data_IF_627634926111
#
_entry.id   IF_627634926111
#
_cell.length_a   1.000
_cell.length_b   1.000
_cell.length_c   1.000
_cell.angle_alpha   90.00
_cell.angle_beta   90.00
_cell.angle_gamma   90.00
#
_symmetry.space_group_name_H-M   'P 1'
#
loop_
_entity.id
_entity.type
_entity.pdbx_description
1 polymer ?
#
# COMPACT_ATOMS: atom_id res chain seq x y z
N UNK A 1 58.32 9.27 4.84
CA UNK A 1 57.20 9.47 5.20
C UNK A 1 55.94 8.54 4.19
N UNK A 2 55.25 7.83 5.04
CA UNK A 2 54.51 6.87 4.17
C UNK A 2 52.86 7.91 4.19
N UNK A 3 52.35 7.71 2.97
CA UNK A 3 50.74 8.32 2.77
C UNK A 3 49.89 7.48 3.14
N UNK A 4 48.86 7.99 3.72
CA UNK A 4 47.97 7.30 4.29
C UNK A 4 46.66 6.36 3.07
N UNK A 5 46.60 5.38 2.82
CA UNK A 5 45.60 4.85 2.14
C UNK A 5 44.55 5.04 2.56
N UNK A 6 43.75 5.58 1.55
CA UNK A 6 41.91 5.92 1.69
C UNK A 6 41.67 4.18 1.83
N UNK A 7 40.85 4.27 2.76
CA UNK A 7 39.78 3.35 3.35
C UNK A 7 38.70 3.48 2.33
N UNK A 8 38.23 2.39 1.50
CA UNK A 8 37.29 2.54 0.82
C UNK A 8 35.95 2.37 1.32
N UNK A 9 35.00 3.04 0.97
CA UNK A 9 33.77 3.41 1.32
C UNK A 9 33.03 2.01 0.48
N UNK A 10 32.95 0.83 1.30
CA UNK A 10 32.51 -0.31 1.19
C UNK A 10 30.56 0.34 0.81
N UNK A 11 29.80 0.45 -0.08
CA UNK A 11 28.99 0.83 -0.75
C UNK A 11 27.94 -0.71 -0.77
N UNK A 12 27.45 -0.72 1.16
CA UNK A 12 26.36 -2.05 1.29
C UNK A 12 24.91 -1.02 0.56
N UNK A 13 25.13 -1.31 -0.78
CA UNK A 13 23.41 -1.42 -1.65
C UNK A 13 23.01 -3.05 -0.72
N UNK A 14 21.72 -2.80 0.02
CA UNK A 14 20.77 -3.80 0.20
C UNK A 14 20.39 -4.13 -0.65
N UNK A 15 20.83 -5.69 -1.20
CA UNK A 15 20.15 -6.67 -2.59
C UNK A 15 18.76 -5.60 -2.08
N UNK A 16 17.66 -5.44 -3.27
CA UNK A 16 16.27 -5.37 -3.77
C UNK A 16 16.08 -6.48 -3.60
N UNK A 17 15.36 -7.49 -2.59
CA UNK A 17 14.62 -8.87 -2.84
C UNK A 17 13.87 -8.52 -4.09
N UNK A 18 14.32 -9.41 -5.24
CA UNK A 18 13.50 -9.33 -6.32
C UNK A 18 11.91 -10.33 -6.23
N UNK A 19 11.33 -9.71 -6.56
CA UNK A 19 10.08 -10.58 -6.86
C UNK A 19 10.39 -12.34 -7.48
N UNK A 20 9.32 -12.75 -7.03
CA UNK A 20 9.20 -14.52 -7.59
C UNK A 20 9.09 -14.20 -8.67
N UNK A 21 9.52 -14.75 -9.74
CA UNK A 21 9.37 -15.22 -11.31
C UNK A 21 7.95 -15.41 -11.32
N UNK A 22 7.05 -14.75 -12.05
CA UNK A 22 5.66 -14.88 -12.30
C UNK A 22 5.04 -16.28 -13.64
N UNK A 23 4.82 -17.42 -11.95
CA UNK A 23 3.69 -18.51 -12.23
C UNK A 23 2.26 -18.34 -12.88
N UNK A 24 2.05 -18.67 -14.47
CA UNK A 24 1.00 -18.36 -14.74
C UNK A 24 -0.07 -19.41 -14.39
N UNK A 25 -0.34 -20.62 -13.95
CA UNK A 25 -0.88 -21.55 -13.81
C UNK A 25 -0.96 -22.45 -12.51
N UNK A 26 -0.49 -21.42 -11.41
CA UNK A 26 -0.90 -21.64 -9.92
C UNK A 26 -2.55 -21.54 -9.70
N UNK A 27 -3.17 -22.27 -8.76
CA UNK A 27 -4.61 -21.89 -8.22
C UNK A 27 -4.77 -20.79 -7.40
N UNK A 28 -5.54 -19.85 -7.62
CA UNK A 28 -6.16 -18.42 -6.99
C UNK A 28 -5.87 -19.15 -5.41
N UNK A 29 -5.01 -17.51 -4.78
CA UNK A 29 -4.68 -18.03 -3.33
C UNK A 29 -6.15 -17.74 -2.47
N UNK A 30 -6.47 -18.60 -1.54
CA UNK A 30 -7.64 -18.52 -0.80
C UNK A 30 -7.57 -18.31 0.70
N UNK A 31 -5.93 -19.09 1.24
CA UNK A 31 -5.94 -18.90 2.49
C UNK A 31 -5.13 -17.88 2.95
N UNK A 32 -4.40 -17.87 3.59
CA UNK A 32 -3.18 -17.01 4.11
C UNK A 32 -1.94 -18.02 3.81
N UNK A 33 -2.44 -18.39 4.30
CA UNK A 33 -0.59 -19.91 3.81
C UNK A 33 -0.50 -19.60 2.20
N UNK A 34 -1.25 -19.27 1.14
CA UNK A 34 -1.05 -18.87 0.02
C UNK A 34 -0.66 -17.91 -0.59
N UNK A 35 -1.37 -16.98 0.65
CA UNK A 35 -1.35 -15.42 0.06
C UNK A 35 0.10 -14.93 0.54
N UNK A 36 0.51 -15.52 1.68
CA UNK A 36 2.02 -14.86 2.37
C UNK A 36 3.38 -15.45 1.17
N UNK A 37 2.99 -16.96 0.51
CA UNK A 37 3.81 -17.13 -0.81
C UNK A 37 4.16 -15.49 -1.71
N UNK A 38 3.46 -15.18 -1.98
CA UNK A 38 3.57 -13.91 -2.45
C UNK A 38 3.98 -12.23 -1.67
N UNK A 39 4.35 -12.71 -0.87
CA UNK A 39 4.61 -11.55 0.06
C UNK A 39 5.88 -9.87 -0.52
N UNK A 40 5.16 -9.11 -0.46
CA UNK A 40 5.84 -8.37 -1.10
C UNK A 40 6.79 -7.33 0.39
N UNK A 41 7.62 -7.12 0.83
CA UNK A 41 8.42 -6.55 1.38
C UNK A 41 8.35 -5.23 0.64
N UNK A 42 7.75 -4.08 1.42
CA UNK A 42 7.36 -2.29 1.12
C UNK A 42 8.01 -1.39 2.23
N UNK A 43 8.32 -0.28 1.74
CA UNK A 43 8.54 0.85 2.47
C UNK A 43 7.86 2.03 1.76
N UNK A 44 7.10 2.99 2.75
CA UNK A 44 6.94 4.20 2.22
C UNK A 44 7.76 4.87 1.61
N UNK A 45 7.60 5.75 0.32
CA UNK A 45 7.95 6.63 -0.40
C UNK A 45 7.56 8.20 0.09
N UNK A 46 8.64 8.50 1.16
CA UNK A 46 8.47 10.03 1.62
C UNK A 46 8.65 10.81 0.15
N UNK A 47 8.70 11.18 -0.35
CA UNK A 47 8.67 11.93 -1.99
C UNK A 47 6.89 11.91 -2.37
N UNK A 48 6.39 10.97 -2.05
CA UNK A 48 4.75 11.15 -2.00
C UNK A 48 3.64 11.49 -1.55
N UNK A 49 4.38 11.30 -0.43
CA UNK A 49 3.42 11.80 0.98
C UNK A 49 3.23 13.38 1.11
N UNK A 50 1.65 13.68 1.20
CA UNK A 50 0.92 14.42 1.55
C UNK A 50 1.45 15.69 2.47
N UNK A 51 1.73 16.47 2.77
CA UNK A 51 2.06 17.37 3.86
C UNK A 51 1.97 17.40 4.88
N UNK A 52 0.60 16.98 5.34
CA UNK A 52 -0.20 16.20 6.80
C UNK A 52 0.42 14.82 7.14
N UNK A 53 1.39 14.05 6.57
CA UNK A 53 1.49 12.90 6.45
C UNK A 53 3.14 13.03 7.02
N UNK A 54 3.23 12.06 8.34
CA UNK A 54 4.58 11.59 9.03
C UNK A 54 4.93 10.28 8.97
N UNK A 55 5.89 10.52 8.34
CA UNK A 55 6.51 8.88 7.89
C UNK A 55 7.46 8.52 9.44
N UNK A 56 7.19 7.35 10.18
CA UNK A 56 8.37 6.89 11.18
C UNK A 56 8.63 5.10 10.93
N UNK A 57 9.33 4.67 11.59
CA UNK A 57 10.24 3.04 11.98
C UNK A 57 10.64 2.94 10.97
N UNK A 58 11.47 3.41 10.29
CA UNK A 58 12.23 2.80 9.09
C UNK A 58 11.24 2.84 7.50
N UNK A 59 10.23 3.72 7.54
CA UNK A 59 9.23 3.76 6.14
C UNK A 59 8.21 2.89 6.29
N UNK A 60 8.11 2.31 7.96
CA UNK A 60 6.92 1.33 7.90
C UNK A 60 5.86 1.96 8.58
N UNK A 61 5.64 3.10 9.21
CA UNK A 61 4.64 3.75 9.87
C UNK A 61 4.04 4.74 9.10
N UNK A 62 2.67 5.50 8.85
CA UNK A 62 2.90 6.64 8.28
C UNK A 62 1.32 6.79 9.01
N UNK A 63 1.24 8.27 9.47
CA UNK A 63 0.21 8.76 11.23
C UNK A 63 0.22 10.25 10.69
N UNK A 64 -1.47 10.36 10.35
CA UNK A 64 -1.31 12.24 10.48
C UNK A 64 -2.64 12.68 11.94
N UNK A 65 -1.54 13.35 12.55
CA UNK A 65 -2.29 14.17 13.89
C UNK A 65 -3.05 15.20 13.79
N UNK A 66 -3.44 16.26 14.43
CA UNK A 66 -4.63 17.42 13.56
C UNK A 66 -4.25 17.67 12.56
N UNK A 67 -3.34 18.72 12.42
CA UNK A 67 -3.11 19.88 11.45
C UNK A 67 -1.68 20.04 11.21
N UNK A 68 -0.62 19.42 12.26
CA UNK A 68 0.39 19.22 11.76
C UNK A 68 1.25 18.98 10.71
N UNK A 69 2.13 19.98 9.87
CA UNK A 69 2.09 20.32 8.71
C UNK A 69 3.66 19.49 8.57
N UNK A 70 4.20 18.42 8.23
CA UNK A 70 5.62 17.89 8.03
C UNK A 70 6.21 18.84 6.67
N UNK A 71 7.51 19.16 7.09
CA UNK A 71 8.23 20.54 6.49
C UNK A 71 8.99 19.54 5.08
N UNK A 72 8.11 18.58 4.35
CA UNK A 72 8.61 18.59 2.87
C UNK A 72 8.85 19.36 1.77
N UNK A 73 9.87 19.52 0.66
CA UNK A 73 9.85 19.74 -0.02
C UNK A 73 8.89 19.65 -0.60
N UNK A 74 8.72 20.90 -1.79
CA UNK A 74 7.63 20.71 -3.04
C UNK A 74 8.16 20.09 -4.13
N UNK A 75 7.35 19.23 -4.58
CA UNK A 75 7.92 18.03 -5.73
C UNK A 75 6.53 17.38 -6.47
N UNK A 76 6.47 17.01 -7.87
CA UNK A 76 6.09 16.57 -8.61
C UNK A 76 5.00 15.42 -8.72
N UNK A 77 5.99 14.40 -7.90
CA UNK A 77 5.79 13.12 -7.38
C UNK A 77 4.44 13.04 -6.07
N UNK A 78 4.55 14.66 -5.00
CA UNK A 78 3.90 14.41 -4.07
C UNK A 78 2.31 14.50 -4.15
N UNK A 79 1.67 13.88 -3.04
CA UNK A 79 0.20 14.39 -3.33
C UNK A 79 0.15 15.61 -3.08
N UNK A 80 -0.77 16.39 -3.81
CA UNK A 80 -0.87 18.04 -3.05
C UNK A 80 -2.14 18.15 -1.92
N UNK A 81 -2.97 17.68 -2.42
CA UNK A 81 -4.10 17.67 -1.32
C UNK A 81 -4.79 16.80 -0.77
N UNK A 82 -4.87 15.16 -1.48
CA UNK A 82 -5.36 14.47 -0.61
C UNK A 82 -3.82 13.40 0.70
N UNK A 83 -4.47 13.51 1.32
CA UNK A 83 -3.52 13.04 2.78
C UNK A 83 -3.23 11.24 2.46
N UNK A 84 -1.91 11.20 1.32
CA UNK A 84 -1.83 10.04 0.73
C UNK A 84 -0.74 9.69 0.55
N UNK A 85 -0.27 8.59 0.21
CA UNK A 85 1.29 8.39 0.68
C UNK A 85 1.57 6.41 -0.34
N UNK A 86 2.17 6.61 -1.27
CA UNK A 86 2.86 5.49 -1.98
C UNK A 86 3.98 4.40 -1.57
N UNK A 87 4.11 3.69 -1.91
CA UNK A 87 5.17 3.04 -1.27
C UNK A 87 6.27 3.03 -2.77
N UNK A 88 7.44 2.48 -2.82
CA UNK A 88 8.45 2.69 -3.44
C UNK A 88 8.77 1.43 -4.16
N UNK A 89 7.95 0.35 -3.82
CA UNK A 89 7.81 -1.21 -4.56
C UNK A 89 6.84 -0.96 -5.04
N UNK A 90 6.50 -1.71 -6.26
CA UNK A 90 5.63 -1.39 -7.20
C UNK A 90 5.62 -2.79 -7.92
N UNK A 91 4.12 -3.08 -9.01
CA UNK A 91 3.94 -4.32 -9.50
C UNK A 91 3.79 -4.05 -11.07
N UNK A 92 4.60 -4.85 -12.06
CA UNK A 92 4.68 -4.80 -13.34
C UNK A 92 4.74 -6.36 -13.92
N UNK A 93 3.47 -6.90 -14.17
CA UNK A 93 3.58 -7.92 -14.37
C UNK A 93 3.72 -9.21 -13.75
N UNK A 94 3.18 -9.04 -12.22
CA UNK A 94 3.80 -9.77 -11.30
C UNK A 94 2.67 -9.90 -10.39
N UNK A 95 2.16 -10.60 -9.02
CA UNK A 95 1.57 -11.15 -8.06
C UNK A 95 2.25 -10.34 -6.51
N UNK A 96 1.57 -10.08 -5.87
CA UNK A 96 2.11 -9.37 -4.63
C UNK A 96 1.06 -9.30 -3.46
N UNK A 97 1.24 -9.60 -2.21
CA UNK A 97 0.85 -10.08 -1.14
C UNK A 97 1.50 -9.10 -0.08
N UNK A 98 0.86 -8.00 0.67
CA UNK A 98 0.91 -7.37 2.17
C UNK A 98 -0.16 -7.03 2.75
N UNK A 99 0.13 -6.72 4.02
CA UNK A 99 -0.77 -6.50 5.56
C UNK A 99 -0.60 -5.22 6.03
N UNK A 100 -1.28 -4.50 6.39
CA UNK A 100 -1.05 -3.33 6.94
C UNK A 100 -2.08 -3.38 8.54
N UNK A 101 -1.51 -3.06 9.34
CA UNK A 101 -2.33 -2.78 10.67
C UNK A 101 -2.79 -1.13 10.67
N UNK A 102 -3.86 -1.02 11.35
CA UNK A 102 -4.42 0.37 11.31
C UNK A 102 -4.93 1.14 12.45
N UNK A 103 -5.30 2.52 12.74
CA UNK A 103 -6.44 2.48 13.33
C UNK A 103 -6.98 3.86 13.20
N UNK A 104 -7.93 4.09 13.22
CA UNK A 104 -9.08 5.51 12.46
C UNK A 104 -9.25 4.81 10.92
N UNK A 105 -9.64 6.31 10.25
CA UNK A 105 -9.72 6.43 9.37
C UNK A 105 -9.08 6.08 8.17
N UNK A 106 -8.58 5.08 7.66
CA UNK A 106 -7.47 5.06 6.76
C UNK A 106 -8.12 4.39 5.52
N UNK A 107 -7.55 4.41 4.66
CA UNK A 107 -8.34 3.65 3.24
C UNK A 107 -6.61 3.20 3.07
N UNK A 108 -6.59 1.81 2.25
CA UNK A 108 -5.46 0.84 1.58
C UNK A 108 -5.76 0.93 0.80
N UNK A 109 -4.91 0.49 -0.71
CA UNK A 109 -4.66 -0.13 -2.34
C UNK A 109 -4.19 -0.45 -2.67
N UNK A 110 -4.61 0.00 -3.98
CA UNK A 110 -3.25 -0.19 -4.85
C UNK A 110 -3.77 1.12 -6.23
N UNK A 111 -2.60 1.54 -6.88
CA UNK A 111 -2.94 3.09 -7.58
C UNK A 111 -1.98 2.86 -8.97
N UNK A 112 -2.24 2.78 -10.08
CA UNK A 112 -1.53 2.78 -11.04
C UNK A 112 -0.93 4.54 -11.05
N UNK A 113 0.70 3.92 -11.55
CA UNK A 113 1.77 4.72 -11.77
C UNK A 113 1.00 6.30 -12.29
N UNK A 114 0.79 6.24 -13.25
CA UNK A 114 -0.03 7.52 -13.91
C UNK A 114 -1.58 7.86 -13.49
N UNK A 115 -1.85 7.42 -12.55
CA UNK A 115 -3.08 8.16 -11.47
C UNK A 115 -2.57 9.54 -11.19
N UNK A 116 -3.54 10.36 -11.19
CA UNK A 116 -3.31 12.02 -10.79
C UNK A 116 -3.03 12.28 -9.39
N UNK A 117 -1.79 12.96 -9.01
CA UNK A 117 -1.32 13.51 -8.03
C UNK A 117 -1.80 14.94 -7.54
N UNK A 118 -2.10 15.42 -8.18
CA UNK A 118 -2.46 16.64 -8.23
C UNK A 118 -3.94 17.46 -8.45
N UNK A 119 -4.75 18.36 -8.07
CA UNK A 119 -6.15 18.07 -8.22
C UNK A 119 -6.54 19.01 -9.72
N UNK A 120 -5.37 19.26 -10.32
CA UNK A 120 -5.67 19.73 -11.77
C UNK A 120 -5.97 18.86 -12.61
N UNK A 121 -5.26 17.05 -12.37
CA UNK A 121 -5.38 16.24 -12.67
C UNK A 121 -6.60 15.42 -13.02
N UNK A 122 -7.43 15.83 -12.21
CA UNK A 122 -9.05 15.12 -11.42
C UNK A 122 -8.52 14.52 -10.20
N UNK A 123 -9.28 14.06 -9.45
CA UNK A 123 -9.51 13.55 -8.30
C UNK A 123 -8.47 12.56 -8.07
N UNK A 124 -7.97 13.15 -6.78
CA UNK A 124 -6.81 11.45 -6.46
C UNK A 124 -6.37 10.92 -5.66
N UNK A 125 -7.83 11.09 -4.14
CA UNK A 125 -7.95 10.12 -3.33
C UNK A 125 -7.87 8.75 -3.94
N UNK A 126 -7.52 8.01 -3.04
CA UNK A 126 -7.31 6.29 -3.83
C UNK A 126 -8.78 5.89 -3.87
N UNK A 127 -9.30 5.27 -4.70
CA UNK A 127 -10.69 4.79 -5.44
C UNK A 127 -11.54 5.97 -5.80
N UNK A 128 -11.08 7.15 -5.94
CA UNK A 128 -11.39 7.96 -6.55
C UNK A 128 -11.89 8.55 -8.06
N UNK A 129 -10.61 7.34 -8.48
CA UNK A 129 -10.58 7.94 -10.04
C UNK A 129 -10.58 6.23 -10.46
N UNK A 130 -10.29 6.07 -12.03
CA UNK A 130 -10.82 4.75 -12.98
C UNK A 130 -9.27 3.85 -12.59
N UNK A 131 -8.18 5.06 -11.35
CA UNK A 131 -6.97 4.35 -12.07
C UNK A 131 -6.76 3.91 -10.20
N UNK A 132 -6.97 3.81 -9.17
CA UNK A 132 -7.09 3.67 -8.26
C UNK A 132 -8.45 2.60 -7.70
N UNK A 133 -7.88 1.41 -6.98
CA UNK A 133 -8.80 0.98 -6.17
C UNK A 133 -8.45 0.86 -4.93
N UNK A 134 -9.21 0.89 -3.75
CA UNK A 134 -9.44 0.81 -2.02
C UNK A 134 -10.48 0.47 -1.33
N UNK A 135 -9.93 0.19 -0.30
CA UNK A 135 -10.65 -0.54 0.92
C UNK A 135 -10.69 0.14 2.40
N UNK A 136 -11.48 0.82 2.95
CA UNK A 136 -11.42 1.39 4.51
C UNK A 136 -12.76 1.15 5.21
N UNK A 137 -12.46 1.33 6.57
CA UNK A 137 -13.37 1.44 7.23
C UNK A 137 -13.97 2.37 7.88
N UNK A 138 -15.37 2.51 7.71
CA UNK A 138 -16.00 4.08 7.26
C UNK A 138 -16.70 4.68 8.96
N UNK A 139 -16.02 3.38 10.16
CA UNK A 139 -16.49 3.34 11.35
C UNK A 139 -17.85 2.74 11.64
N UNK A 140 -18.28 2.18 10.85
CA UNK A 140 -19.94 1.08 10.60
C UNK A 140 -19.34 0.07 10.10
N UNK A 141 -19.18 0.03 8.64
CA UNK A 141 -18.30 -0.88 7.50
C UNK A 141 -17.54 -0.44 6.74
N UNK A 142 -16.82 -1.93 6.53
CA UNK A 142 -16.01 -1.48 5.37
C UNK A 142 -16.63 -0.91 3.97
N UNK A 143 -16.00 0.05 3.41
CA UNK A 143 -16.20 0.20 1.65
C UNK A 143 -15.22 0.14 0.98
N UNK A 144 -15.63 -0.43 -0.20
CA UNK A 144 -14.36 -0.21 -1.43
C UNK A 144 -15.27 0.37 -2.38
N UNK A 145 -13.69 1.08 -2.72
CA UNK A 145 -13.99 2.35 -3.65
C UNK A 145 -13.03 1.92 -5.11
N UNK A 146 -13.72 2.31 -5.90
CA UNK A 146 -13.35 2.56 -7.03
C UNK A 146 -13.80 3.65 -7.98
N UNK A 147 -13.01 4.75 -8.91
CA UNK A 147 -13.87 5.40 -10.05
C UNK A 147 -14.66 6.28 -9.21
N UNK A 148 -14.43 7.04 -7.69
CA UNK A 148 -15.27 7.81 -7.03
C UNK A 148 -16.85 6.90 -6.74
N UNK A 149 -17.11 5.40 -6.60
CA UNK A 149 -18.01 5.07 -6.44
C UNK A 149 -17.95 3.62 -4.80
N UNK A 150 -18.47 3.82 -4.02
CA UNK A 150 -18.17 2.55 -3.38
C UNK A 150 -19.59 1.74 -2.66
N UNK A 151 -19.06 0.73 -2.57
CA UNK A 151 -19.76 -0.60 -2.23
C UNK A 151 -19.93 -0.91 -0.37
N UNK A 152 -20.63 -0.44 0.38
CA UNK A 152 -20.49 -1.77 1.66
C UNK A 152 -20.53 -2.67 1.68
N UNK A 153 -19.86 -3.00 3.09
CA UNK A 153 -19.32 -4.44 3.08
C UNK A 153 -19.20 -4.71 4.60
N UNK A 154 -20.69 -5.67 5.51
CA UNK A 154 -20.73 -5.28 6.16
C UNK A 154 -20.30 -7.04 7.24
N UNK A 155 -18.54 -6.51 7.31
CA UNK A 155 -17.88 -7.34 8.08
C UNK A 155 -17.67 -7.11 9.62
N UNK A 156 -17.19 -7.38 10.52
CA UNK A 156 -16.88 -6.89 11.59
C UNK A 156 -15.16 -6.39 12.31
N UNK A 157 -15.03 -4.60 12.46
CA UNK A 157 -13.46 -4.29 12.64
C UNK A 157 -12.58 -5.54 12.84
N UNK A 158 -11.39 -5.44 11.98
CA UNK A 158 -10.36 -6.13 11.88
C UNK A 158 -9.30 -5.00 12.23
N UNK A 159 -8.18 -4.89 12.60
CA UNK A 159 -6.84 -4.09 12.72
C UNK A 159 -5.93 -4.34 11.89
N UNK A 160 -6.12 -5.75 10.56
CA UNK A 160 -5.35 -5.99 9.92
C UNK A 160 -6.03 -6.63 8.64
N UNK A 161 -5.45 -5.66 7.86
CA UNK A 161 -6.09 -5.73 5.85
C UNK A 161 -4.50 -6.29 5.39
N UNK A 162 -5.18 -7.20 4.64
CA UNK A 162 -4.41 -7.52 3.62
C UNK A 162 -4.77 -6.75 2.06
N UNK A 163 -4.01 -6.98 1.35
CA UNK A 163 -4.07 -6.82 -0.10
C UNK A 163 -3.40 -8.16 -1.09
N UNK A 164 -3.82 -8.28 -2.25
CA UNK A 164 -3.38 -8.87 -2.84
C UNK A 164 -3.77 -8.77 -4.63
N UNK A 165 -2.75 -8.54 -5.18
CA UNK A 165 -2.92 -8.37 -6.73
C UNK A 165 -2.27 -9.48 -7.21
N UNK A 166 -2.89 -9.36 -8.31
CA UNK A 166 -2.67 -10.82 -9.21
C UNK A 166 -2.32 -9.60 -11.18
N UNK A 167 -1.83 -9.03 -11.51
CA UNK A 167 -1.35 -8.22 -12.10
C UNK A 167 -1.85 -8.80 -13.52
N UNK A 168 -1.44 -9.66 -14.02
CA UNK A 168 -1.58 -10.66 -15.65
C UNK A 168 -2.78 -11.30 -15.19
N UNK A 169 -3.36 -11.67 -14.12
CA UNK A 169 -4.50 -12.26 -13.94
C UNK A 169 -5.67 -11.39 -14.01
N UNK A 170 -5.26 -9.70 -13.81
CA UNK A 170 -6.50 -8.88 -13.74
C UNK A 170 -6.88 -9.13 -12.38
N UNK A 171 -6.52 -9.67 -11.31
CA UNK A 171 -7.13 -9.62 -9.91
C UNK A 171 -6.46 -8.41 -8.89
N UNK A 172 -7.46 -8.08 -7.86
CA UNK A 172 -7.40 -7.27 -6.77
C UNK A 172 -8.25 -8.32 -5.36
N UNK A 173 -7.63 -8.68 -4.65
CA UNK A 173 -8.22 -8.67 -3.23
C UNK A 173 -8.08 -8.09 -2.65
N UNK A 174 -9.18 -7.32 -1.07
CA UNK A 174 -8.86 -7.45 0.01
C UNK A 174 -9.25 -8.42 0.77
N UNK A 175 -8.65 -8.28 1.84
CA UNK A 175 -8.64 -9.26 2.77
C UNK A 175 -9.03 -8.70 4.20
N UNK A 176 -9.60 -9.02 5.13
CA UNK A 176 -9.47 -8.96 6.99
C UNK A 176 -8.53 -10.21 7.41
N UNK A 177 -7.36 -9.99 8.16
CA UNK A 177 -6.51 -10.96 8.22
C UNK A 177 -7.05 -10.79 9.49
N UNK A 178 -7.36 -12.13 10.42
CA UNK A 178 -8.04 -12.20 11.52
C UNK A 178 -7.18 -13.58 12.23
N UNK A 179 -7.11 -13.47 13.97
CA UNK A 179 -6.99 -14.47 14.73
C UNK A 179 -5.33 -13.91 15.30
N UNK A 180 -5.38 -14.76 16.21
CA UNK A 180 -4.01 -14.99 17.73
C UNK A 180 -3.10 -16.07 16.67
N UNK A 181 -2.05 -16.15 17.12
CA UNK A 181 -1.25 -16.89 16.35
C UNK A 181 -1.23 -17.17 14.81
N UNK A 182 -1.70 -18.30 14.31
CA UNK A 182 -2.45 -18.73 13.56
C UNK A 182 -3.02 -17.69 12.61
N UNK A 183 -2.90 -17.24 11.45
CA UNK A 183 -3.94 -16.27 11.32
C UNK A 183 -4.35 -16.41 10.09
N UNK A 184 -6.15 -16.19 10.16
CA UNK A 184 -6.74 -17.14 8.87
C UNK A 184 -7.14 -15.28 7.91
N UNK A 185 -7.54 -15.65 6.96
CA UNK A 185 -8.23 -14.68 6.21
C UNK A 185 -9.38 -14.43 5.31
N UNK A 186 -10.45 -13.61 5.53
CA UNK A 186 -11.64 -13.59 5.21
C UNK A 186 -11.82 -12.24 3.93
N UNK A 187 -12.24 -12.92 2.64
CA UNK A 187 -12.26 -11.85 1.46
C UNK A 187 -14.01 -10.79 1.64
N UNK A 188 -12.81 -9.27 1.86
CA UNK A 188 -13.65 -8.21 1.88
C UNK A 188 -14.54 -8.16 0.51
N UNK A 189 -13.27 -8.39 -0.49
CA UNK A 189 -14.03 -7.81 -1.86
C UNK A 189 -12.76 -8.48 -3.22
N UNK A 190 -13.43 -8.81 -4.35
CA UNK A 190 -11.99 -8.51 -5.48
C UNK A 190 -13.00 -8.17 -6.20
N UNK A 191 -11.62 -7.32 -6.82
CA UNK A 191 -11.64 -6.34 -8.13
C UNK A 191 -11.35 -7.31 -9.49
N UNK A 192 -12.06 -7.12 -10.37
CA UNK A 192 -11.40 -7.55 -11.75
C UNK A 192 -10.86 -6.20 -11.90
N UNK A 193 -9.19 -6.36 -13.01
CA UNK A 193 -8.67 -5.29 -13.11
C UNK A 193 -8.09 -5.15 -14.90
N UNK A 194 -7.83 -4.24 -15.21
CA UNK A 194 -7.05 -4.24 -17.05
C UNK A 194 -6.12 -2.99 -16.41
N UNK A 195 -4.86 -3.16 -16.15
CA UNK A 195 -3.72 -2.18 -15.99
C UNK A 195 -2.70 -3.01 -16.50
N UNK A 196 -1.96 -1.96 -17.65
CA UNK A 196 -0.67 -2.53 -18.46
C UNK A 196 0.47 -1.78 -17.75
N UNK A 197 0.01 -0.58 -16.75
CA UNK A 197 1.14 -0.29 -16.20
C UNK A 197 1.70 -0.37 -14.83
N UNK A 198 2.44 -0.14 -13.98
CA UNK A 198 2.74 -0.09 -12.47
C UNK A 198 1.79 0.02 -11.68
N UNK A 199 1.65 -1.10 -11.33
CA UNK A 199 0.70 -1.02 -9.91
C UNK A 199 1.60 -0.80 -7.99
N UNK A 200 1.18 0.64 -7.54
CA UNK A 200 1.74 1.31 -6.24
C UNK A 200 1.04 0.83 -5.17
N UNK A 201 1.00 0.09 -4.24
CA UNK A 201 0.24 0.33 -3.20
C UNK A 201 0.00 1.13 -2.34
N UNK A 202 -0.90 1.79 -1.78
CA UNK A 202 -1.07 2.84 -1.53
C UNK A 202 -1.64 3.35 -0.48
N UNK A 203 -2.20 4.12 0.40
CA UNK A 203 -2.55 4.36 1.81
C UNK A 203 -3.04 6.14 1.71
N UNK A 204 -4.37 6.29 2.16
CA UNK A 204 -4.88 7.36 2.74
C UNK A 204 -5.27 7.36 4.01
N UNK A 205 -4.91 7.87 4.72
CA UNK A 205 -4.71 8.38 6.20
C UNK A 205 -5.57 9.69 6.56
N UNK A 206 -6.72 9.34 7.71
CA UNK A 206 -7.53 10.53 8.15
C UNK A 206 -7.27 11.14 9.52
N UNK A 207 -7.65 11.77 9.80
CA UNK A 207 -6.95 12.90 10.74
C UNK A 207 -7.33 11.90 11.98
N UNK A 208 -6.39 11.85 12.76
CA UNK A 208 -5.68 11.28 14.25
C UNK A 208 -5.79 9.60 13.83
N UNK A 209 -5.43 9.07 12.75
CA UNK A 209 -5.36 7.51 12.20
C UNK A 209 -4.19 7.39 11.76
N UNK A 210 -3.26 6.04 11.56
CA UNK A 210 -2.40 5.21 11.27
C UNK A 210 -2.35 4.65 10.41
N UNK A 211 -1.36 4.11 9.59
CA UNK A 211 -1.16 2.62 9.43
C UNK A 211 0.37 2.23 9.10
N UNK A 212 0.12 0.66 9.35
CA UNK A 212 2.09 0.27 10.10
C UNK A 212 1.71 -0.71 8.90
N UNK A 213 2.94 -0.76 7.91
CA UNK A 213 3.27 -2.35 6.92
C UNK A 213 3.74 -3.14 8.09
N UNK A 214 3.42 -4.57 8.01
CA UNK A 214 3.87 -5.67 8.64
C UNK A 214 4.69 -6.06 7.43
N UNK A 215 5.59 -6.45 8.94
CA UNK A 215 6.81 -7.60 8.08
C UNK A 215 6.57 -8.98 8.06
N UNK A 216 6.56 -9.65 7.45
CA UNK A 216 6.60 -11.51 7.00
C UNK A 216 6.40 -11.99 7.98
N UNK A 217 6.97 -12.01 9.11
CA UNK A 217 7.56 -13.05 9.99
C UNK A 217 6.78 -12.41 11.28
N UNK A 218 5.67 -11.26 11.53
CA UNK A 218 5.07 -10.33 12.72
C UNK A 218 3.35 -11.52 12.92
#
# INVERSE_FOLDING_TARGET
MPVPKKAGRQNNAAAKEKLPPYEPNIPEPTTRADFVKHWMPLSLDDKTAQKLLWISEGGAKVARTSDAVCPYPNRPERYEHSPQVLCKEGLLGSRGYWEVDFDGWVVVGVVAESAPRRGQDGPCGLGENSSSWGVGWSGSCYQVWHNGENVDVGLPLCPTLGVYVDQPAGIVKFLLVEGEGDKEVRLIHKFKISVQEKLLPAMWVGTNSFCLIRKKDQ
#
